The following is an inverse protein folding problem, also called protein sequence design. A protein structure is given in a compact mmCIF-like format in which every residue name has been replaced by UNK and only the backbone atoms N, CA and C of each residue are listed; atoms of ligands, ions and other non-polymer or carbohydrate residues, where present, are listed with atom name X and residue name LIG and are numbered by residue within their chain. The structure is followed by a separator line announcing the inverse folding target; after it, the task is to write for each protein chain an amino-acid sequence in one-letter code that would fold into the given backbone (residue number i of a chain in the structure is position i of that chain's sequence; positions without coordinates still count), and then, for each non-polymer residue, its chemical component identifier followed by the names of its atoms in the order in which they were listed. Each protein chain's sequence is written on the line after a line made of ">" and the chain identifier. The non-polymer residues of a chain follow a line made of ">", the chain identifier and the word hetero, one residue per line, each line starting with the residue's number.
data_IF_725994289228
#
_entry.id   IF_725994289228
#
_cell.length_a   1.000
_cell.length_b   1.000
_cell.length_c   1.000
_cell.angle_alpha   90.00
_cell.angle_beta   90.00
_cell.angle_gamma   90.00
#
_symmetry.space_group_name_H-M   'P 1'
#
loop_
_entity.id
_entity.type
_entity.pdbx_description
1 polymer ?
#
# COMPACT_ATOMS: atom_id res chain seq x y z
N UNK A 1 -40.81 -52.61 26.87
CA UNK A 1 -39.55 -52.66 25.60
C UNK A 1 -40.76 -51.63 24.81
N UNK A 2 -39.48 -51.15 24.28
CA UNK A 2 -40.30 -49.69 23.37
C UNK A 2 -41.14 -50.15 22.10
N UNK A 3 -41.71 -49.06 22.40
CA UNK A 3 -42.89 -48.93 21.24
C UNK A 3 -42.35 -47.96 19.93
N UNK A 4 -41.47 -48.27 18.85
CA UNK A 4 -40.86 -47.32 17.98
C UNK A 4 -42.61 -46.79 16.52
N UNK A 5 -42.61 -45.78 16.94
CA UNK A 5 -43.73 -45.01 16.17
C UNK A 5 -43.18 -44.80 14.57
N UNK A 6 -43.49 -45.18 13.62
CA UNK A 6 -44.09 -44.98 12.39
C UNK A 6 -44.21 -43.96 11.56
N UNK A 7 -44.00 -42.77 11.47
CA UNK A 7 -44.59 -41.49 11.00
C UNK A 7 -43.88 -41.29 9.46
N UNK A 8 -44.55 -41.69 8.29
CA UNK A 8 -44.52 -41.43 7.16
C UNK A 8 -45.44 -40.51 6.56
N UNK A 9 -44.98 -39.32 6.15
CA UNK A 9 -45.55 -38.10 5.35
C UNK A 9 -44.57 -36.85 4.22
N UNK A 10 -44.81 -36.57 3.67
CA UNK A 10 -45.35 -36.59 2.39
C UNK A 10 -44.44 -35.94 1.18
N UNK A 11 -44.39 -36.05 0.16
CA UNK A 11 -43.23 -35.83 -1.30
C UNK A 11 -44.40 -34.95 -1.60
N UNK A 12 -43.65 -33.54 -1.81
CA UNK A 12 -44.23 -32.39 -2.40
C UNK A 12 -43.10 -32.11 -3.91
N UNK A 13 -44.03 -33.08 -4.81
CA UNK A 13 -43.27 -32.56 -6.40
C UNK A 13 -43.67 -31.36 -6.66
N UNK A 14 -43.05 -30.66 -7.38
CA UNK A 14 -42.95 -30.13 -8.26
C UNK A 14 -42.34 -29.72 -10.13
N UNK A 15 -42.96 -30.57 -10.87
CA UNK A 15 -42.65 -30.46 -12.10
C UNK A 15 -43.09 -29.13 -12.66
N UNK A 16 -42.04 -29.18 -13.74
CA UNK A 16 -41.99 -28.69 -14.91
C UNK A 16 -42.90 -27.39 -15.75
N UNK A 17 -43.02 -26.60 -16.63
CA UNK A 17 -43.01 -26.25 -17.68
C UNK A 17 -42.65 -25.29 -18.92
N UNK A 18 -42.06 -25.28 -19.90
CA UNK A 18 -41.27 -24.05 -20.41
C UNK A 18 -42.02 -23.35 -21.17
N UNK A 19 -41.44 -21.80 -21.66
CA UNK A 19 -42.08 -21.02 -22.54
C UNK A 19 -40.76 -19.71 -23.55
N UNK A 20 -40.84 -20.57 -24.66
CA UNK A 20 -40.02 -19.69 -25.71
C UNK A 20 -40.97 -17.87 -25.70
N UNK A 21 -40.20 -17.13 -26.88
CA UNK A 21 -40.90 -16.07 -27.25
C UNK A 21 -40.06 -14.65 -26.54
N UNK A 22 -38.79 -13.96 -26.94
CA UNK A 22 -38.82 -13.72 -28.08
C UNK A 22 -39.15 -11.50 -28.23
N UNK A 23 -37.85 -11.52 -28.50
CA UNK A 23 -37.91 -10.15 -28.78
C UNK A 23 -36.16 -9.38 -29.59
N UNK A 24 -36.85 -9.13 -30.82
CA UNK A 24 -35.82 -8.28 -31.68
C UNK A 24 -35.22 -7.70 -31.33
N UNK A 25 -33.70 -7.49 -31.05
CA UNK A 25 -32.45 -6.54 -31.84
C UNK A 25 -33.02 -4.91 -31.71
N UNK A 26 -32.15 -3.99 -31.33
CA UNK A 26 -31.79 -2.74 -31.49
C UNK A 26 -30.12 -2.52 -30.77
N UNK A 27 -29.35 -3.05 -31.93
CA UNK A 27 -28.02 -2.90 -32.05
C UNK A 27 -27.54 -1.18 -31.20
N UNK A 28 -26.72 -1.26 -30.27
CA UNK A 28 -25.18 -0.09 -30.21
C UNK A 28 -24.33 -0.40 -29.73
N UNK A 29 -23.66 -1.72 -30.43
CA UNK A 29 -21.84 -2.17 -29.91
C UNK A 29 -21.32 -0.81 -30.55
N UNK A 30 -20.75 0.32 -29.19
CA UNK A 30 -19.69 0.75 -29.99
C UNK A 30 -18.45 0.00 -29.47
N UNK A 31 -17.77 -0.09 -30.62
CA UNK A 31 -16.86 -0.84 -31.04
C UNK A 31 -15.63 0.05 -30.48
N UNK A 32 -14.29 -0.31 -29.75
CA UNK A 32 -13.18 0.05 -30.01
C UNK A 32 -12.34 -0.62 -29.04
N UNK A 33 -12.06 -2.06 -28.05
CA UNK A 33 -10.47 -1.66 -29.12
C UNK A 33 -10.50 -3.99 -28.96
N UNK A 34 -10.89 -4.47 -30.44
CA UNK A 34 -10.97 -6.07 -30.69
C UNK A 34 -9.41 -5.74 -31.12
N UNK A 35 -8.22 -5.76 -30.59
CA UNK A 35 -6.60 -5.65 -31.20
C UNK A 35 -5.67 -6.64 -29.74
N UNK A 36 -6.46 -7.59 -29.49
CA UNK A 36 -5.21 -7.69 -28.22
C UNK A 36 -4.21 -9.21 -29.17
N UNK A 37 -4.58 -9.77 -30.19
CA UNK A 37 -4.27 -10.57 -31.24
C UNK A 37 -3.59 -10.42 -31.86
N UNK A 38 -2.98 -9.78 -32.63
CA UNK A 38 -2.03 -9.33 -33.96
C UNK A 38 -1.01 -7.96 -33.56
N UNK A 39 -0.32 -7.86 -32.46
CA UNK A 39 1.08 -7.20 -32.05
C UNK A 39 2.03 -8.23 -31.98
N UNK A 40 2.95 -8.46 -32.62
CA UNK A 40 4.43 -9.09 -32.26
C UNK A 40 4.91 -9.22 -30.91
N UNK A 41 5.54 -10.01 -30.46
CA UNK A 41 6.28 -9.85 -28.86
C UNK A 41 7.16 -8.88 -28.45
N UNK A 42 7.17 -8.17 -29.73
CA UNK A 42 8.29 -6.90 -29.43
C UNK A 42 7.41 -5.51 -29.42
N UNK A 43 6.46 -5.89 -30.00
CA UNK A 43 5.28 -4.41 -29.66
C UNK A 43 5.08 -4.15 -28.68
N UNK A 44 4.76 -5.69 -28.07
CA UNK A 44 3.96 -5.80 -26.67
C UNK A 44 5.33 -5.51 -25.62
N UNK A 45 6.50 -6.04 -25.76
CA UNK A 45 7.87 -5.78 -25.17
C UNK A 45 7.85 -4.12 -25.23
N UNK A 46 7.67 -3.10 -26.08
CA UNK A 46 7.45 -2.17 -26.23
C UNK A 46 6.76 -1.18 -25.24
N UNK A 47 5.64 -1.50 -24.93
CA UNK A 47 4.35 -0.94 -24.46
C UNK A 47 4.67 -1.01 -22.76
N UNK A 48 5.08 -2.56 -22.56
CA UNK A 48 5.26 -3.06 -21.21
C UNK A 48 6.39 -2.07 -20.96
N UNK A 49 7.49 -2.05 -21.52
CA UNK A 49 8.91 -1.19 -21.07
C UNK A 49 7.98 -0.07 -20.81
N UNK A 50 7.26 0.55 -21.65
CA UNK A 50 7.07 2.12 -21.47
C UNK A 50 6.12 2.26 -20.13
N UNK A 51 5.53 1.33 -19.13
CA UNK A 51 5.07 1.12 -18.37
C UNK A 51 6.21 1.11 -16.84
N UNK A 52 7.14 0.48 -17.12
CA UNK A 52 8.39 0.49 -16.48
C UNK A 52 8.78 1.44 -16.23
N UNK A 53 8.49 2.84 -17.02
CA UNK A 53 9.25 4.03 -16.63
C UNK A 53 8.67 4.85 -15.50
N UNK A 54 8.96 4.44 -14.65
CA UNK A 54 8.98 6.00 -13.24
C UNK A 54 7.76 6.80 -13.68
N UNK A 55 6.64 6.64 -13.34
CA UNK A 55 5.50 7.42 -13.01
C UNK A 55 6.17 8.27 -11.93
N UNK A 56 5.98 9.43 -11.75
CA UNK A 56 5.68 10.26 -10.64
C UNK A 56 4.84 9.76 -10.46
N UNK A 57 4.84 9.45 -9.32
CA UNK A 57 3.02 8.53 -8.77
C UNK A 57 2.59 9.93 -7.58
N UNK A 58 2.08 10.75 -8.26
CA UNK A 58 1.35 12.00 -7.48
C UNK A 58 0.48 10.96 -6.54
N UNK A 59 1.11 11.26 -5.17
CA UNK A 59 0.18 10.19 -4.26
C UNK A 59 -0.84 10.96 -4.32
N UNK A 60 -1.91 9.44 -3.97
CA UNK A 60 -3.17 9.67 -4.07
C UNK A 60 -4.05 10.97 -3.35
N UNK A 61 -3.38 11.21 -2.33
CA UNK A 61 -3.80 12.47 -1.50
C UNK A 61 -3.52 14.04 -1.82
N UNK A 62 -3.20 14.16 -2.94
CA UNK A 62 -2.70 15.49 -3.27
C UNK A 62 -1.53 15.91 -2.15
N UNK A 63 -0.93 15.14 -1.57
CA UNK A 63 -0.08 15.89 -0.49
C UNK A 63 1.23 16.09 -1.24
N UNK A 64 2.24 17.17 -0.38
CA UNK A 64 3.70 16.27 -0.87
C UNK A 64 4.58 15.33 -0.75
N UNK A 65 5.14 15.00 -1.66
CA UNK A 65 5.65 13.61 -2.02
C UNK A 65 6.99 13.77 -1.34
N UNK A 66 7.74 13.99 -0.37
CA UNK A 66 8.98 14.18 -0.24
C UNK A 66 9.88 13.17 -0.96
N UNK A 67 11.18 14.06 -1.23
CA UNK A 67 12.45 12.82 -1.93
C UNK A 67 12.73 11.44 -0.87
N UNK A 68 13.38 10.59 -1.49
CA UNK A 68 13.64 9.27 -0.19
C UNK A 68 12.92 9.36 0.79
N UNK A 69 11.22 9.66 0.81
CA UNK A 69 10.34 9.08 1.75
C UNK A 69 9.86 7.37 1.27
N UNK A 70 9.90 7.19 2.28
CA UNK A 70 9.80 5.79 2.68
C UNK A 70 7.92 4.97 2.18
N UNK A 71 7.18 6.59 2.48
CA UNK A 71 5.89 6.38 2.23
C UNK A 71 5.59 7.80 1.75
N UNK A 72 5.01 7.46 -0.12
CA UNK A 72 5.58 8.85 -0.81
C UNK A 72 3.81 9.49 -0.01
N UNK A 73 4.00 10.80 0.24
CA UNK A 73 2.59 11.53 0.52
C UNK A 73 2.64 11.53 1.91
N UNK A 74 2.89 10.47 2.81
CA UNK A 74 3.35 10.70 4.21
C UNK A 74 1.66 9.60 4.39
N UNK A 75 1.84 9.53 5.93
CA UNK A 75 0.65 9.09 6.54
C UNK A 75 -0.04 10.06 7.29
N UNK A 76 -0.94 10.36 7.66
CA UNK A 76 -2.51 10.95 8.67
C UNK A 76 -2.18 9.97 10.00
N UNK A 77 -2.34 9.22 9.77
CA UNK A 77 -2.50 7.92 11.47
C UNK A 77 -1.81 6.81 10.70
N UNK A 78 -2.26 5.57 11.99
CA UNK A 78 -1.85 4.47 11.73
C UNK A 78 -2.57 3.48 10.45
N UNK A 79 -3.90 3.69 10.10
CA UNK A 79 -4.79 3.17 8.94
C UNK A 79 -4.48 3.69 8.19
N UNK A 80 -3.45 4.63 7.83
CA UNK A 80 -3.24 5.14 6.52
C UNK A 80 -1.83 3.98 6.32
N UNK A 81 -0.85 3.81 7.71
CA UNK A 81 0.00 3.67 7.62
C UNK A 81 0.07 1.99 7.32
N UNK A 82 -0.96 1.53 7.70
CA UNK A 82 -1.29 -0.11 7.19
C UNK A 82 -1.85 -0.38 6.36
N UNK A 83 -2.66 0.68 5.64
CA UNK A 83 -3.16 0.58 4.12
C UNK A 83 -1.69 0.72 3.19
N UNK A 84 -0.67 1.57 3.76
CA UNK A 84 0.59 1.50 2.59
C UNK A 84 1.01 0.41 3.09
N UNK A 85 1.54 -0.03 3.67
CA UNK A 85 2.67 -1.67 4.53
C UNK A 85 1.99 -2.42 3.65
N UNK A 86 0.28 -2.54 3.35
CA UNK A 86 -0.48 -3.68 2.36
C UNK A 86 -0.16 -3.86 1.10
N UNK A 87 -0.07 -1.83 0.30
CA UNK A 87 0.24 -1.68 -0.75
C UNK A 87 1.59 -1.71 -1.40
N UNK A 88 2.57 -1.51 -0.49
CA UNK A 88 3.77 -1.03 -0.70
C UNK A 88 4.96 -2.66 -0.19
N UNK A 89 5.52 -3.01 -0.96
CA UNK A 89 6.58 -4.46 -0.35
C UNK A 89 7.63 -3.59 0.31
N UNK A 90 8.14 -2.34 0.06
CA UNK A 90 9.13 -2.04 0.76
C UNK A 90 8.91 -1.32 1.99
N UNK A 91 7.53 -1.19 1.89
CA UNK A 91 7.00 -0.14 3.33
C UNK A 91 7.12 -1.21 4.33
N UNK A 92 5.85 -2.55 3.92
CA UNK A 92 6.27 -3.84 4.59
C UNK A 92 7.10 -4.08 5.53
N UNK A 93 7.98 -4.85 4.50
CA UNK A 93 9.32 -4.83 4.85
C UNK A 93 9.96 -3.85 6.28
N UNK A 94 9.83 -2.86 5.75
CA UNK A 94 10.62 -1.85 6.29
C UNK A 94 9.97 -1.40 7.95
N UNK A 95 8.37 -1.68 7.88
CA UNK A 95 7.52 -1.72 9.03
C UNK A 95 7.01 -2.94 9.52
N UNK A 96 7.67 -4.08 9.29
CA UNK A 96 7.51 -5.42 9.25
C UNK A 96 7.66 -5.91 11.31
N UNK A 97 8.35 -4.96 12.09
CA UNK A 97 8.01 -4.92 13.31
C UNK A 97 7.41 -3.63 14.37
N UNK A 98 6.72 -3.03 13.45
CA UNK A 98 5.80 -1.95 14.13
C UNK A 98 4.60 -2.91 14.47
N UNK A 99 3.85 -2.68 15.33
CA UNK A 99 2.40 -2.44 15.73
C UNK A 99 1.73 -1.91 15.72
N UNK A 100 0.83 -2.06 14.70
CA UNK A 100 -0.21 -1.20 14.40
C UNK A 100 -1.75 -0.78 15.73
N UNK A 101 -1.47 -1.99 16.18
CA UNK A 101 -2.80 -1.54 17.25
C UNK A 101 -2.37 -0.64 18.29
N UNK A 102 -0.95 -0.50 18.53
CA UNK A 102 -0.63 0.06 19.68
C UNK A 102 -0.20 1.63 18.88
N UNK A 103 -0.44 1.70 18.01
CA UNK A 103 0.21 2.75 16.85
C UNK A 103 -0.29 4.45 17.34
N UNK A 104 0.13 5.14 17.34
CA UNK A 104 -0.51 6.12 17.49
C UNK A 104 0.24 8.02 16.88
N UNK A 105 -0.30 8.71 16.86
CA UNK A 105 0.24 9.98 16.53
C UNK A 105 1.03 11.19 17.30
N UNK A 106 2.04 11.19 18.19
CA UNK A 106 2.49 11.97 19.12
C UNK A 106 3.44 13.33 18.50
N UNK A 107 3.43 14.22 19.38
CA UNK A 107 4.10 15.68 19.04
C UNK A 107 5.42 15.50 19.42
N UNK A 108 6.06 15.50 18.67
CA UNK A 108 8.18 16.50 19.90
C UNK A 108 7.61 17.52 20.14
N UNK A 109 7.79 17.02 21.55
CA UNK A 109 7.57 18.22 22.46
C UNK A 109 8.92 19.61 22.73
N UNK A 110 10.35 18.86 22.07
CA UNK A 110 11.64 19.58 22.34
C UNK A 110 12.06 18.95 20.48
N UNK A 111 12.92 19.74 20.07
CA UNK A 111 14.08 19.03 18.95
C UNK A 111 15.02 18.10 19.87
N UNK A 112 14.69 17.08 19.06
CA UNK A 112 15.89 15.69 18.39
C UNK A 112 16.57 15.40 17.58
N UNK A 113 18.02 15.35 18.12
CA UNK A 113 18.87 14.73 17.08
C UNK A 113 18.37 13.13 16.69
N UNK A 114 18.00 12.55 15.52
CA UNK A 114 17.57 11.07 15.48
C UNK A 114 18.77 11.22 13.83
N UNK A 115 19.02 9.70 13.90
CA UNK A 115 19.14 8.89 12.35
C UNK A 115 17.80 8.78 11.88
N UNK A 116 17.55 8.83 10.59
CA UNK A 116 16.63 8.76 9.71
C UNK A 116 16.64 7.68 9.03
N UNK A 117 15.24 6.65 8.79
CA UNK A 117 15.54 5.91 7.53
C UNK A 117 15.88 6.26 6.19
N UNK A 118 15.74 5.83 5.00
CA UNK A 118 15.15 6.68 3.49
C UNK A 118 15.33 5.47 2.59
N UNK A 119 14.38 5.81 1.57
CA UNK A 119 14.24 5.27 0.44
C UNK A 119 14.59 5.62 -0.64
N UNK A 120 15.66 4.64 -1.31
CA UNK A 120 16.45 4.51 -2.69
C UNK A 120 15.89 3.23 -3.55
N UNK A 121 14.69 3.62 -4.39
CA UNK A 121 14.11 2.84 -5.41
C UNK A 121 13.73 1.21 -4.14
N UNK A 122 14.09 -0.25 -4.24
CA UNK A 122 13.41 -0.85 -3.24
C UNK A 122 14.51 -1.06 -2.44
N UNK A 123 14.97 -0.24 -2.02
CA UNK A 123 16.04 -0.64 -0.82
C UNK A 123 16.04 0.88 0.10
N UNK A 124 15.58 0.51 1.68
CA UNK A 124 15.95 1.40 2.67
C UNK A 124 17.16 1.57 3.42
N UNK A 125 17.87 2.87 3.21
CA UNK A 125 18.99 3.09 4.50
C UNK A 125 18.74 3.81 5.31
N UNK A 126 19.88 4.30 6.34
CA UNK A 126 19.65 4.95 7.29
C UNK A 126 20.75 6.11 7.10
N UNK A 127 20.41 7.17 7.85
CA UNK A 127 21.67 8.01 7.66
C UNK A 127 23.17 7.86 8.48
N UNK A 128 23.89 8.58 7.97
CA UNK A 128 25.65 8.48 8.72
C UNK A 128 25.67 9.24 9.52
N UNK A 129 24.89 10.44 9.95
CA UNK A 129 24.75 11.48 10.34
C UNK A 129 23.18 11.42 11.31
N UNK A 130 23.40 12.67 12.33
CA UNK A 130 22.16 12.61 13.23
C UNK A 130 21.37 13.59 11.96
N UNK A 131 20.20 13.75 11.92
CA UNK A 131 19.12 15.04 11.54
C UNK A 131 18.47 15.60 12.67
N UNK A 132 18.15 16.82 12.88
CA UNK A 132 17.76 17.58 13.60
C UNK A 132 16.11 17.21 13.21
N UNK A 133 14.93 17.09 14.77
CA UNK A 133 13.63 17.02 14.21
C UNK A 133 13.51 18.52 14.77
N UNK A 134 12.94 19.20 14.58
CA UNK A 134 12.13 20.36 15.09
C UNK A 134 11.16 20.19 15.99
N UNK A 135 10.90 21.11 16.80
CA UNK A 135 10.03 20.87 17.97
C UNK A 135 8.65 20.73 17.33
N UNK A 136 7.59 20.41 17.61
CA UNK A 136 5.90 19.89 17.06
C UNK A 136 6.22 19.56 15.78
N UNK A 137 7.40 18.26 15.48
CA UNK A 137 7.49 17.35 14.56
C UNK A 137 6.53 16.34 14.88
N UNK A 138 5.69 16.15 13.93
CA UNK A 138 4.28 15.16 14.25
C UNK A 138 4.95 13.56 13.91
N UNK A 139 5.00 12.75 14.67
CA UNK A 139 5.87 11.17 14.55
C UNK A 139 4.55 9.98 14.46
N UNK A 140 4.49 9.26 13.93
CA UNK A 140 3.53 7.79 13.99
C UNK A 140 4.77 7.04 15.14
N UNK A 141 3.49 6.37 16.11
CA UNK A 141 4.86 5.37 17.11
C UNK A 141 3.58 4.36 17.72
N UNK A 142 4.64 3.28 17.66
CA UNK A 142 3.65 2.16 18.35
C UNK A 142 4.69 2.14 20.14
N UNK A 143 5.34 2.91 20.21
CA UNK A 143 6.20 3.03 21.55
C UNK A 143 7.49 2.33 21.25
N UNK A 144 8.12 1.87 20.38
CA UNK A 144 9.28 0.71 20.10
C UNK A 144 9.84 1.36 18.82
N UNK A 145 8.99 1.90 17.58
CA UNK A 145 9.04 2.16 16.41
C UNK A 145 8.57 3.58 16.45
N UNK A 146 9.07 4.65 15.51
CA UNK A 146 8.65 6.10 15.24
C UNK A 146 9.12 6.27 13.93
N UNK A 147 8.04 6.83 13.05
CA UNK A 147 8.60 7.31 12.10
C UNK A 147 7.61 8.89 12.00
N UNK A 148 8.58 9.53 11.05
CA UNK A 148 8.05 11.26 10.62
C UNK A 148 6.78 10.54 9.72
N UNK A 149 5.23 10.85 10.13
CA UNK A 149 4.04 11.33 9.42
C UNK A 149 4.28 11.73 7.98
N UNK A 150 5.06 13.14 7.77
CA UNK A 150 5.29 13.37 6.18
C UNK A 150 5.54 12.64 5.56
N UNK A 151 6.34 11.14 5.46
CA UNK A 151 7.15 10.89 5.05
C UNK A 151 7.50 9.34 5.14
N UNK A 152 7.20 8.41 6.10
CA UNK A 152 7.27 7.10 6.97
C UNK A 152 8.26 6.95 6.75
N UNK A 153 9.71 7.75 7.14
CA UNK A 153 10.91 7.76 7.58
C UNK A 153 10.85 7.38 9.39
N UNK A 154 11.23 5.80 9.27
CA UNK A 154 11.88 6.13 10.74
C UNK A 154 12.88 6.75 11.47
N UNK A 155 12.38 6.88 12.73
CA UNK A 155 13.51 7.58 13.80
C UNK A 155 14.52 6.31 14.42
N UNK A 156 15.37 6.90 14.61
CA UNK A 156 16.73 5.95 15.67
C UNK A 156 17.40 6.57 16.51
N UNK A 157 17.68 6.86 17.59
CA UNK A 157 18.72 7.53 18.37
C UNK A 157 19.46 6.94 18.00
N UNK A 158 19.88 5.63 18.12
CA UNK A 158 21.01 4.91 17.49
C UNK A 158 21.40 4.88 16.01
N UNK A 159 22.76 4.69 15.94
CA UNK A 159 23.24 4.80 14.36
C UNK A 159 22.52 3.26 13.94
N UNK A 160 22.53 2.77 12.96
CA UNK A 160 22.07 1.68 12.22
C UNK A 160 23.00 1.19 11.24
N UNK A 161 22.91 0.10 10.55
CA UNK A 161 23.95 -0.45 10.00
C UNK A 161 24.14 -0.26 8.52
N UNK A 162 22.65 -0.58 7.99
CA UNK A 162 22.20 -0.59 6.61
C UNK A 162 22.45 1.11 6.10
N UNK A 163 23.62 1.61 5.98
CA UNK A 163 24.17 2.88 5.67
C UNK A 163 24.58 2.74 3.87
N UNK A 164 24.09 3.45 3.41
CA UNK A 164 24.69 3.80 1.56
C UNK A 164 26.09 4.75 1.88
N UNK A 165 26.76 4.46 1.01
CA UNK A 165 28.33 4.60 0.37
C UNK A 165 27.19 6.59 0.07
N UNK A 166 26.47 6.22 -1.24
CA UNK A 166 25.90 7.36 -1.68
C UNK A 166 24.30 8.05 -1.29
N UNK A 167 24.48 8.41 0.29
CA UNK A 167 23.74 8.89 1.06
C UNK A 167 23.71 10.37 0.33
N UNK A 168 22.14 10.49 -0.11
CA UNK A 168 21.51 12.12 0.00
C UNK A 168 22.03 13.07 1.31
N UNK A 169 22.27 14.53 0.63
CA UNK A 169 22.40 15.67 1.31
C UNK A 169 21.39 15.43 2.04
N UNK A 170 21.57 15.80 3.64
CA UNK A 170 20.68 16.43 4.43
C UNK A 170 20.09 17.30 3.76
N UNK A 171 18.62 17.70 3.52
CA UNK A 171 18.03 18.90 3.36
C UNK A 171 18.16 19.75 4.72
N UNK A 172 18.95 21.18 4.68
CA UNK A 172 18.90 21.70 5.80
C UNK A 172 17.93 22.85 6.06
#
# INVERSE_FOLDING_TARGET
>A
MAFALLVTLASAVWRSIPGRFGYSSLSRVNSQNSLWLQGSARENLALLAGQSGTQPHLPESGRVAYRYSVVPGGVQGPDELERASVRDQVVSTHFAGFDFHRAIVVRLNRPKLVYLSYRVGDHVFWTKEKVQLAKGEKLISDGKIAARTRCGNQISERARKAISPQEPPTAV
#
